data_IF_673041971799
#
_entry.id   IF_673041971799
#
_cell.length_a   1.000
_cell.length_b   1.000
_cell.length_c   1.000
_cell.angle_alpha   90.00
_cell.angle_beta   90.00
_cell.angle_gamma   90.00
#
_symmetry.space_group_name_H-M   'P 1'
#
loop_
_entity.id
_entity.type
_entity.pdbx_description
1 polymer ?
#
# COMPACT_ATOMS: atom_id res chain seq x y z
N UNK A 1 -18.07 20.53 8.40
CA UNK A 1 -16.70 20.08 7.57
C UNK A 1 -17.99 20.82 5.96
N UNK A 2 -17.10 21.20 5.09
CA UNK A 2 -17.76 21.47 3.47
C UNK A 2 -18.18 19.90 3.17
N UNK A 3 -19.56 20.12 2.93
CA UNK A 3 -20.25 18.97 2.17
C UNK A 3 -18.90 18.39 0.85
N UNK A 4 -18.68 19.19 -0.12
CA UNK A 4 -18.03 18.75 -1.14
C UNK A 4 -16.16 18.40 -0.40
N UNK A 5 -16.37 18.50 0.56
CA UNK A 5 -15.19 17.48 0.87
C UNK A 5 -15.32 16.63 1.83
N UNK A 6 -16.76 16.08 2.08
CA UNK A 6 -16.48 14.68 2.60
C UNK A 6 -16.78 13.38 2.16
N UNK A 7 -16.72 13.22 0.82
CA UNK A 7 -16.52 12.33 -0.23
C UNK A 7 -14.92 12.23 -0.42
N UNK A 8 -13.95 13.03 -0.36
CA UNK A 8 -12.24 13.05 -1.04
C UNK A 8 -11.80 12.16 -0.01
N UNK A 9 -11.87 11.64 1.15
CA UNK A 9 -11.37 10.59 1.53
C UNK A 9 -11.82 8.92 0.81
N UNK A 10 -12.94 9.00 0.67
CA UNK A 10 -13.13 7.30 -0.01
C UNK A 10 -12.82 7.13 -1.32
N UNK A 11 -13.22 9.02 -1.67
CA UNK A 11 -12.27 8.81 -3.18
C UNK A 11 -11.01 8.75 -3.62
N UNK A 12 -10.12 9.06 -2.74
CA UNK A 12 -9.05 8.77 -3.11
C UNK A 12 -8.39 7.33 -2.35
N UNK A 13 -9.02 6.51 -1.41
CA UNK A 13 -9.91 5.73 -0.92
C UNK A 13 -9.23 4.48 -2.18
N UNK A 14 -10.66 4.56 -2.61
CA UNK A 14 -10.91 3.60 -3.50
C UNK A 14 -10.02 3.98 -4.87
N UNK A 15 -9.37 4.80 -5.05
CA UNK A 15 -8.17 5.02 -6.23
C UNK A 15 -7.15 4.36 -5.80
N UNK A 16 -6.96 4.57 -4.16
CA UNK A 16 -5.63 4.02 -3.59
C UNK A 16 -5.51 2.10 -4.03
N UNK A 17 -6.73 1.72 -3.84
CA UNK A 17 -7.07 0.31 -3.82
C UNK A 17 -7.33 -0.73 -5.18
N UNK A 18 -6.89 0.58 -6.07
CA UNK A 18 -7.30 0.02 -7.63
C UNK A 18 -5.41 0.18 -7.62
N UNK A 19 -4.80 1.26 -7.51
CA UNK A 19 -3.35 1.12 -7.46
C UNK A 19 -2.55 -0.25 -6.72
N UNK A 20 -2.99 -0.25 -5.59
CA UNK A 20 -2.34 -1.36 -4.95
C UNK A 20 -2.75 -2.69 -5.59
N UNK A 21 -3.90 -3.00 -6.08
CA UNK A 21 -4.25 -4.37 -6.83
C UNK A 21 -3.19 -4.57 -7.65
N UNK A 22 -2.87 -3.35 -8.62
CA UNK A 22 -1.48 -3.51 -9.65
C UNK A 22 -0.70 -3.76 -9.24
N UNK A 23 -0.21 -2.90 -8.15
CA UNK A 23 1.32 -2.79 -7.63
C UNK A 23 1.81 -4.22 -7.07
N UNK A 24 0.63 -4.92 -6.21
CA UNK A 24 0.64 -6.42 -5.37
C UNK A 24 1.25 -7.49 -6.59
N UNK A 25 0.16 -7.48 -7.79
CA UNK A 25 0.46 -8.08 -8.98
C UNK A 25 1.53 -8.28 -9.31
N UNK A 26 2.25 -6.81 -9.98
CA UNK A 26 2.94 -6.68 -10.42
C UNK A 26 4.50 -6.93 -9.38
N UNK A 27 4.59 -7.31 -8.09
CA UNK A 27 5.35 -7.27 -7.42
C UNK A 27 5.58 -8.92 -7.32
N UNK A 28 4.36 -9.65 -7.16
CA UNK A 28 4.27 -11.33 -7.05
C UNK A 28 4.65 -11.73 -8.13
N UNK A 29 3.97 -11.41 -9.62
CA UNK A 29 3.84 -12.36 -10.76
C UNK A 29 4.54 -11.88 -11.60
N UNK A 30 5.41 -13.33 -11.85
CA UNK A 30 6.31 -13.15 -12.76
C UNK A 30 6.51 -13.87 -14.26
N UNK A 31 6.37 -13.29 -15.51
CA UNK A 31 5.93 -14.07 -16.75
C UNK A 31 6.66 -13.23 -17.86
N UNK A 32 7.91 -14.58 -18.53
CA UNK A 32 8.21 -13.82 -19.94
C UNK A 32 7.41 -12.86 -20.84
N UNK A 33 8.08 -12.22 -21.15
CA UNK A 33 7.74 -11.23 -22.10
C UNK A 33 7.27 -9.67 -20.97
N UNK A 34 6.75 -10.01 -19.56
CA UNK A 34 6.72 -8.84 -19.12
C UNK A 34 8.01 -7.98 -18.22
N UNK A 35 8.95 -7.89 -18.35
CA UNK A 35 10.00 -7.52 -18.14
C UNK A 35 10.07 -6.19 -17.04
N UNK A 36 9.07 -5.70 -17.78
CA UNK A 36 8.96 -4.18 -17.04
C UNK A 36 8.01 -3.89 -15.88
N UNK A 37 7.60 -5.02 -15.20
CA UNK A 37 6.84 -5.20 -14.17
C UNK A 37 7.23 -4.69 -12.97
N UNK A 38 9.06 -4.86 -12.99
CA UNK A 38 9.77 -5.01 -11.66
C UNK A 38 9.40 -3.49 -11.70
N UNK A 39 10.11 -2.52 -12.69
CA UNK A 39 9.45 -0.97 -12.48
C UNK A 39 8.34 -0.25 -12.41
N UNK A 40 7.36 -1.07 -13.19
CA UNK A 40 5.68 -0.91 -12.69
C UNK A 40 5.43 -1.22 -11.35
N UNK A 41 5.89 -2.42 -10.56
CA UNK A 41 5.67 -2.60 -8.84
C UNK A 41 6.33 -1.56 -8.17
N UNK A 42 6.97 -1.06 -8.43
CA UNK A 42 8.14 0.26 -7.58
C UNK A 42 7.13 1.36 -7.54
N UNK A 43 6.93 1.65 -8.96
CA UNK A 43 5.89 3.30 -9.33
C UNK A 43 4.42 3.26 -9.20
N UNK A 44 3.71 1.47 -8.87
CA UNK A 44 2.28 1.51 -8.70
C UNK A 44 2.19 1.68 -7.18
N UNK A 45 3.30 1.31 -6.44
CA UNK A 45 3.82 0.64 -4.89
C UNK A 45 3.73 1.83 -4.53
N UNK A 46 4.35 3.02 -4.88
CA UNK A 46 4.53 4.43 -4.28
C UNK A 46 3.75 5.18 -4.32
N UNK A 47 2.75 5.51 -5.70
CA UNK A 47 1.84 5.97 -5.79
C UNK A 47 0.65 5.23 -5.13
N UNK A 48 0.03 4.09 -4.88
CA UNK A 48 -0.61 3.43 -3.76
C UNK A 48 -0.31 4.29 -2.29
N UNK A 49 0.89 4.04 -2.04
CA UNK A 49 1.44 4.47 -0.14
C UNK A 49 0.66 6.06 -0.46
N UNK A 50 1.08 6.99 -1.43
CA UNK A 50 0.79 7.90 -1.80
C UNK A 50 -0.77 8.24 -1.30
N UNK A 51 -1.30 7.67 -2.17
CA UNK A 51 -3.11 7.63 -2.00
C UNK A 51 -2.97 7.26 -0.97
N UNK A 52 -2.75 5.84 -0.22
CA UNK A 52 -3.54 5.97 1.31
C UNK A 52 -2.86 6.68 2.24
N UNK A 53 -1.62 7.08 2.31
CA UNK A 53 -1.67 8.12 3.41
C UNK A 53 -2.30 9.79 2.91
N UNK A 54 -2.89 10.24 1.75
CA UNK A 54 -3.78 11.11 1.85
C UNK A 54 -4.87 10.94 2.06
N UNK A 55 -5.42 9.61 1.80
CA UNK A 55 -6.67 9.08 2.78
C UNK A 55 -6.80 8.92 4.10
N UNK A 56 -5.56 8.51 4.72
CA UNK A 56 -5.47 8.63 6.05
C UNK A 56 -5.67 10.28 6.66
N UNK A 57 -5.11 10.93 5.75
CA UNK A 57 -5.11 12.52 6.43
C UNK A 57 -6.14 12.94 5.71
N UNK A 58 -6.70 13.00 5.32
CA UNK A 58 -7.82 13.23 4.74
C UNK A 58 -9.18 12.78 5.46
N UNK A 59 -9.23 11.67 5.91
CA UNK A 59 -10.13 11.49 6.58
C UNK A 59 -10.35 11.71 7.98
N UNK A 60 -8.97 12.43 8.49
CA UNK A 60 -8.89 13.24 10.05
C UNK A 60 -9.02 14.26 9.77
N UNK A 61 -8.04 14.98 8.63
CA UNK A 61 -8.40 16.29 8.47
C UNK A 61 -8.58 16.79 7.35
N UNK A 62 -9.48 16.69 6.19
CA UNK A 62 -9.85 16.82 4.65
C UNK A 62 -8.80 17.96 4.09
N UNK A 63 -8.71 18.50 4.15
CA UNK A 63 -7.86 20.45 4.31
C UNK A 63 -6.33 20.01 4.29
N UNK A 64 -5.60 19.40 5.31
CA UNK A 64 -4.33 19.11 5.22
C UNK A 64 -3.58 18.14 4.13
N UNK A 65 -4.31 17.69 3.19
CA UNK A 65 -3.90 16.94 2.40
C UNK A 65 -3.57 18.11 1.42
N UNK A 66 -3.66 19.19 1.38
CA UNK A 66 -3.10 20.66 0.32
C UNK A 66 -2.12 21.63 0.90
N UNK A 67 -1.21 21.38 0.16
CA UNK A 67 0.27 22.30 0.33
C UNK A 67 -0.32 23.66 0.57
N UNK A 68 -0.84 24.55 -0.28
CA UNK A 68 -1.75 25.62 -0.52
C UNK A 68 -3.11 25.93 0.55
N UNK A 69 -3.55 25.41 0.76
CA UNK A 69 -4.91 25.61 1.17
C UNK A 69 -5.16 26.96 0.81
N UNK A 70 -4.85 28.06 1.32
CA UNK A 70 -5.26 29.78 1.64
C UNK A 70 -5.03 30.27 0.06
N UNK A 71 -4.34 29.50 -0.91
CA UNK A 71 -4.19 30.24 -2.26
C UNK A 71 -5.73 29.65 -2.87
N UNK A 72 -6.54 28.78 -2.38
CA UNK A 72 -7.97 28.75 -2.94
C UNK A 72 -8.70 29.46 -2.64
N UNK A 73 -8.68 30.64 -1.61
CA UNK A 73 -9.31 31.45 -1.16
C UNK A 73 -9.68 32.18 -2.17
N UNK A 74 -11.05 32.63 -3.06
CA UNK A 74 -11.40 32.94 -3.35
C UNK A 74 -12.15 34.01 -3.26
N UNK A 75 -12.27 34.54 -2.01
CA UNK A 75 -12.91 35.22 -1.18
C UNK A 75 -14.37 35.17 -1.05
N UNK A 76 -15.17 33.67 -1.34
CA UNK A 76 -16.66 33.51 -1.70
C UNK A 76 -16.99 32.82 0.07
N UNK A 77 -17.90 32.79 0.04
CA UNK A 77 -18.10 32.38 1.76
C UNK A 77 -18.76 30.91 1.79
N UNK A 78 -18.53 30.58 0.26
CA UNK A 78 -18.66 29.05 0.46
C UNK A 78 -17.38 28.42 -1.14
N UNK A 79 -16.76 26.95 -0.65
CA UNK A 79 -15.61 26.61 -1.65
C UNK A 79 -16.31 26.03 -2.68
N UNK A 80 -15.85 26.25 -3.60
CA UNK A 80 -16.44 25.50 -5.08
C UNK A 80 -15.75 24.35 -4.94
N UNK A 81 -16.19 22.75 -5.07
CA UNK A 81 -15.44 21.43 -4.99
C UNK A 81 -14.88 21.60 -6.29
N UNK A 82 -15.52 21.81 -7.60
CA UNK A 82 -14.99 21.80 -9.25
C UNK A 82 -13.75 22.97 -8.87
N UNK A 83 -13.85 24.31 -7.92
CA UNK A 83 -12.71 25.16 -7.75
C UNK A 83 -11.20 24.27 -7.22
N UNK A 84 -11.17 23.05 -6.11
CA UNK A 84 -10.79 22.97 -5.09
C UNK A 84 -10.31 21.57 -5.95
N UNK A 85 -10.63 20.69 -7.47
CA UNK A 85 -10.44 20.30 -8.38
C UNK A 85 -9.46 21.09 -9.05
N UNK A 86 -9.72 21.39 -9.65
CA UNK A 86 -8.99 22.53 -10.92
C UNK A 86 -7.52 23.01 -10.12
N UNK A 87 -7.45 23.62 -8.52
CA UNK A 87 -6.53 24.51 -8.38
C UNK A 87 -5.32 23.72 -7.63
N UNK A 88 -6.28 22.39 -6.29
CA UNK A 88 -6.20 21.99 -5.34
C UNK A 88 -4.63 21.24 -5.81
N UNK A 89 -3.76 21.59 -5.15
CA UNK A 89 -2.12 21.06 -4.81
C UNK A 89 -2.19 20.22 -3.69
N UNK A 90 -1.83 19.06 -4.04
CA UNK A 90 -1.43 17.90 -2.49
C UNK A 90 -0.24 18.33 -2.40
N UNK A 91 -0.06 17.83 -1.09
CA UNK A 91 1.42 17.41 -0.76
C UNK A 91 2.46 16.13 -1.60
N UNK A 92 3.34 16.48 -1.86
CA UNK A 92 4.03 15.23 -2.17
C UNK A 92 4.36 14.56 -1.48
N UNK A 93 5.06 13.34 -1.88
CA UNK A 93 5.08 11.91 -1.52
C UNK A 93 5.97 12.11 -0.30
N UNK A 94 7.19 12.55 -0.33
CA UNK A 94 8.25 12.93 0.77
C UNK A 94 7.54 13.84 1.86
N UNK A 95 6.54 14.49 1.45
CA UNK A 95 6.27 15.19 3.08
C UNK A 95 4.84 14.78 3.57
N UNK A 96 4.31 13.46 3.13
CA UNK A 96 3.22 13.30 3.57
C UNK A 96 3.61 12.04 5.07
N UNK A 97 4.89 11.76 5.11
CA UNK A 97 4.58 11.09 6.48
C UNK A 97 4.95 12.35 7.74
N UNK A 98 5.24 13.67 7.65
CA UNK A 98 5.37 14.63 8.34
C UNK A 98 3.69 15.29 8.52
N UNK A 99 2.68 14.89 7.48
CA UNK A 99 1.65 15.46 7.26
C UNK A 99 1.01 14.49 7.89
N UNK A 100 1.50 13.18 7.85
CA UNK A 100 0.29 12.17 8.49
C UNK A 100 0.63 12.15 10.26
N UNK A 101 1.83 12.42 10.98
CA UNK A 101 2.01 12.70 12.01
C UNK A 101 1.23 13.81 12.73
N UNK A 102 1.56 15.30 11.81
CA UNK A 102 0.50 16.04 12.28
C UNK A 102 -0.62 16.16 12.48
N UNK A 103 -1.68 15.30 11.30
CA UNK A 103 -3.02 15.23 11.32
C UNK A 103 -3.51 13.80 12.05
N UNK A 104 -2.61 13.04 12.75
CA UNK A 104 -3.27 11.74 13.22
C UNK A 104 -2.06 11.23 14.63
N UNK A 105 -1.00 11.72 14.86
CA UNK A 105 -0.05 11.62 15.80
C UNK A 105 0.82 10.21 15.42
N UNK A 106 0.75 9.46 14.16
CA UNK A 106 1.05 8.31 13.55
C UNK A 106 2.51 8.61 13.09
N UNK A 107 3.29 7.74 13.05
CA UNK A 107 4.13 7.59 12.54
C UNK A 107 4.47 6.67 11.25
N UNK A 108 5.28 6.08 10.12
CA UNK A 108 5.16 5.45 9.12
C UNK A 108 5.47 4.19 9.97
N UNK A 109 5.06 3.20 9.75
CA UNK A 109 5.72 1.90 10.64
C UNK A 109 7.20 1.67 10.34
N UNK A 110 7.47 1.52 8.81
CA UNK A 110 8.95 1.32 8.57
C UNK A 110 9.46 2.00 7.46
N UNK A 111 10.08 3.27 8.34
CA UNK A 111 10.58 4.58 7.61
C UNK A 111 11.62 4.18 6.54
N UNK A 112 12.68 3.19 6.75
CA UNK A 112 13.77 3.06 6.38
C UNK A 112 13.34 2.13 4.52
N UNK A 113 12.22 1.35 4.72
CA UNK A 113 11.92 0.95 3.74
C UNK A 113 11.00 2.18 2.55
N UNK A 114 10.34 3.16 3.40
CA UNK A 114 9.78 3.82 3.38
C UNK A 114 10.49 4.98 2.15
N UNK A 115 11.63 5.14 2.64
CA UNK A 115 12.77 5.98 2.26
C UNK A 115 13.28 5.08 0.63
N UNK A 116 13.83 4.09 1.10
CA UNK A 116 14.46 3.43 -0.33
C UNK A 116 13.46 3.20 -1.18
N UNK A 117 12.00 2.92 -1.26
CA UNK A 117 11.27 2.89 -1.94
C UNK A 117 10.79 4.90 -2.71
N UNK A 118 10.76 5.58 -2.06
CA UNK A 118 10.54 6.86 -2.49
C UNK A 118 11.71 7.35 -3.07
N UNK A 119 13.42 6.68 -3.07
CA UNK A 119 14.55 6.86 -3.88
C UNK A 119 14.64 6.09 -5.39
N UNK A 120 13.75 4.85 -4.69
CA UNK A 120 13.99 4.09 -6.39
C UNK A 120 13.07 4.50 -7.28
N UNK A 121 11.93 5.07 -6.90
CA UNK A 121 10.90 5.80 -7.67
C UNK A 121 11.23 6.72 -8.50
N UNK A 122 12.12 7.53 -7.49
CA UNK A 122 12.72 8.75 -8.56
C UNK A 122 13.78 8.27 -9.32
N UNK A 123 14.56 7.77 -8.90
CA UNK A 123 15.58 6.99 -10.03
C UNK A 123 14.75 6.42 -11.03
N UNK A 124 14.01 5.85 -11.24
CA UNK A 124 12.67 4.62 -12.19
C UNK A 124 12.46 6.10 -12.91
N UNK A 125 11.96 7.13 -12.47
CA UNK A 125 10.75 7.54 -12.72
C UNK A 125 11.40 9.23 -13.76
N UNK A 126 12.70 9.30 -13.05
CA UNK A 126 13.91 10.34 -13.68
C UNK A 126 14.25 9.67 -14.80
N UNK A 127 14.93 8.51 -15.08
CA UNK A 127 16.40 8.67 -14.92
C UNK A 127 16.47 6.29 -15.46
N UNK A 128 15.20 6.29 -15.39
CA UNK A 128 14.76 4.60 -16.27
C UNK A 128 15.94 3.71 -15.51
N UNK A 129 16.74 4.02 -14.62
CA UNK A 129 17.72 3.36 -13.76
C UNK A 129 17.48 2.26 -13.83
N UNK A 130 18.63 1.20 -15.12
CA UNK A 130 18.94 -0.50 -14.57
C UNK A 130 19.42 -0.75 -13.54
N UNK A 131 18.43 -1.04 -12.69
CA UNK A 131 18.59 -2.24 -11.67
C UNK A 131 17.99 -3.66 -11.75
N UNK A 132 18.55 -4.57 -11.14
CA UNK A 132 17.61 -5.91 -10.93
C UNK A 132 16.40 -6.12 -10.46
N UNK A 133 15.68 -6.23 -11.44
CA UNK A 133 13.98 -6.58 -11.30
C UNK A 133 13.52 -7.23 -9.88
N UNK A 134 14.40 -8.19 -9.55
CA UNK A 134 14.15 -8.97 -9.09
C UNK A 134 13.75 -8.19 -7.44
N UNK A 135 14.84 -7.37 -6.84
CA UNK A 135 15.20 -5.64 -5.92
C UNK A 135 13.94 -5.30 -5.92
N UNK A 136 13.48 -4.58 -7.39
CA UNK A 136 11.97 -3.97 -7.40
C UNK A 136 10.91 -4.87 -6.68
N UNK A 137 10.92 -5.67 -7.24
CA UNK A 137 9.65 -6.40 -6.59
C UNK A 137 9.91 -6.29 -5.43
N UNK A 138 11.12 -6.91 -4.37
CA UNK A 138 10.40 -7.53 -3.58
C UNK A 138 10.68 -6.05 -2.38
N UNK A 139 11.31 -5.05 -2.66
CA UNK A 139 11.37 -3.51 -2.22
C UNK A 139 9.52 -3.30 -2.29
N UNK A 140 9.16 -3.66 -3.58
CA UNK A 140 7.59 -3.22 -3.52
C UNK A 140 6.95 -3.95 -2.47
N UNK A 141 6.84 -5.37 -2.59
CA UNK A 141 6.83 -6.33 -1.91
C UNK A 141 6.54 -6.02 0.14
N UNK A 142 8.18 -5.25 0.60
CA UNK A 142 8.50 -5.15 1.49
C UNK A 142 7.87 -3.65 1.93
N UNK A 143 7.57 -2.74 1.02
CA UNK A 143 6.34 -1.73 1.57
C UNK A 143 5.18 -1.72 1.49
N UNK A 144 4.66 -2.51 0.69
CA UNK A 144 2.89 -3.19 0.60
C UNK A 144 2.83 -3.56 2.18
N UNK A 145 3.92 -4.93 2.89
CA UNK A 145 3.24 -5.41 4.01
C UNK A 145 4.06 -4.57 4.98
N UNK A 146 4.94 -3.79 5.20
CA UNK A 146 5.69 -3.22 6.55
C UNK A 146 4.96 -1.71 6.61
N UNK A 147 4.60 -1.07 5.38
CA UNK A 147 4.43 0.22 5.20
C UNK A 147 2.70 0.25 5.04
N UNK A 148 2.45 -0.13 4.15
CA UNK A 148 0.59 -0.02 3.61
C UNK A 148 -0.31 -0.69 4.43
N UNK A 149 0.28 -2.39 4.39
CA UNK A 149 -0.54 -2.99 5.41
C UNK A 149 -1.18 -2.42 6.44
N UNK A 150 -0.59 -2.73 7.38
CA UNK A 150 -0.22 -1.80 9.07
C UNK A 150 -1.29 -0.43 8.87
N UNK A 151 -1.14 0.04 8.14
CA UNK A 151 -2.09 1.38 7.81
C UNK A 151 -3.37 1.31 7.55
N UNK A 152 -3.42 0.52 6.12
CA UNK A 152 -4.38 0.59 5.92
C UNK A 152 -5.67 -0.84 6.30
N UNK A 153 -5.02 -2.06 7.54
CA UNK A 153 -6.10 -2.63 8.28
C UNK A 153 -6.44 -1.40 9.79
N UNK A 154 -5.25 -0.83 10.42
CA UNK A 154 -6.06 0.08 10.95
C UNK A 154 -6.68 1.56 10.98
N UNK A 155 -6.42 1.67 10.21
CA UNK A 155 -7.50 2.56 9.37
C UNK A 155 -8.41 2.51 8.03
N UNK A 156 -8.59 1.45 7.91
CA UNK A 156 -10.13 1.11 7.15
C UNK A 156 -10.27 0.03 7.29
N UNK A 157 -9.42 -0.97 7.99
CA UNK A 157 -9.76 -2.78 8.30
C UNK A 157 -9.90 -3.56 6.93
N UNK A 158 -9.34 -3.32 6.02
CA UNK A 158 -8.23 -3.47 4.94
C UNK A 158 -7.15 -4.44 5.29
N UNK A 159 -6.99 -5.54 3.99
CA UNK A 159 -5.79 -6.40 3.99
C UNK A 159 -5.35 -6.54 2.55
N UNK A 160 -3.79 -5.31 2.92
CA UNK A 160 -3.43 -5.99 1.21
C UNK A 160 -2.85 -6.87 0.52
N UNK A 161 -3.41 -8.46 1.00
CA UNK A 161 -3.38 -9.65 0.28
C UNK A 161 -4.95 -10.20 -0.73
N UNK A 162 -5.59 -8.52 -0.04
CA UNK A 162 -6.93 -9.04 -0.78
C UNK A 162 -6.75 -8.52 -2.14
N UNK A 163 -5.85 -7.55 -2.53
CA UNK A 163 -6.01 -6.58 -3.67
C UNK A 163 -4.94 -7.18 -4.70
N UNK A 164 -5.32 -7.89 -5.64
CA UNK A 164 -4.83 -8.57 -7.03
C UNK A 164 -5.26 -8.88 -7.82
N UNK A 165 -5.04 -8.97 -9.28
CA UNK A 165 -5.35 -9.20 -10.39
C UNK A 165 -6.33 -10.28 -10.63
N UNK A 166 -5.51 -11.35 -10.29
CA UNK A 166 -6.00 -12.46 -10.04
C UNK A 166 -7.11 -13.06 -9.58
N UNK A 167 -7.99 -13.08 -9.88
CA UNK A 167 -9.75 -13.39 -9.39
C UNK A 167 -9.99 -15.04 -8.85
N UNK A 168 -9.15 -15.65 -10.10
CA UNK A 168 -9.41 -16.89 -10.10
C UNK A 168 -8.69 -18.01 -9.08
N UNK A 169 -7.60 -17.68 -8.30
CA UNK A 169 -7.06 -18.69 -7.51
C UNK A 169 -6.95 -17.98 -5.99
N UNK A 170 -8.20 -16.90 -5.48
CA UNK A 170 -7.92 -16.81 -4.25
C UNK A 170 -6.74 -16.03 -4.20
N UNK A 171 -6.07 -15.48 -2.87
CA UNK A 171 -5.13 -14.90 -2.74
C UNK A 171 -3.55 -16.00 -2.90
N UNK A 172 -3.82 -17.03 -2.91
CA UNK A 172 -3.00 -18.69 -2.78
C UNK A 172 -1.10 -18.11 -3.11
N UNK A 173 -1.50 -17.62 -4.14
CA UNK A 173 0.20 -17.57 -4.90
C UNK A 173 0.97 -15.85 -4.57
N UNK A 174 -0.49 -15.04 -4.05
CA UNK A 174 0.33 -13.58 -3.25
C UNK A 174 0.76 -14.30 -1.74
N UNK A 175 0.32 -15.02 -1.26
CA UNK A 175 0.73 -15.87 -0.01
C UNK A 175 1.73 -16.81 0.08
N UNK A 176 2.04 -17.23 -0.54
CA UNK A 176 3.03 -18.60 -1.43
C UNK A 176 4.05 -17.67 -1.23
N UNK A 177 4.35 -16.56 -2.34
CA UNK A 177 5.20 -15.54 -2.36
C UNK A 177 5.54 -14.81 -0.98
N UNK A 178 4.79 -14.51 -0.25
CA UNK A 178 5.16 -13.92 1.29
C UNK A 178 5.90 -14.91 2.44
N UNK A 179 5.50 -16.14 2.16
CA UNK A 179 5.58 -17.16 3.14
C UNK A 179 7.11 -17.25 2.87
N UNK A 180 7.85 -17.65 1.40
CA UNK A 180 8.99 -17.97 0.48
C UNK A 180 9.91 -16.52 1.11
N UNK A 181 9.34 -15.72 1.59
CA UNK A 181 10.19 -14.45 1.66
C UNK A 181 10.18 -13.62 3.15
N UNK A 182 9.54 -14.45 4.17
CA UNK A 182 9.25 -14.17 5.42
C UNK A 182 8.69 -13.07 5.75
N UNK A 183 7.79 -12.27 4.61
CA UNK A 183 7.09 -11.15 4.68
C UNK A 183 5.68 -11.11 5.80
N UNK A 184 5.78 -10.61 6.91
CA UNK A 184 4.65 -10.64 7.64
C UNK A 184 3.57 -9.51 6.94
N UNK A 185 2.13 -10.29 6.68
CA UNK A 185 1.16 -9.66 6.35
C UNK A 185 -0.22 -9.99 7.51
N UNK A 186 -0.81 -9.01 7.49
CA UNK A 186 -2.60 -8.56 8.33
C UNK A 186 -3.62 -9.88 7.24
N UNK A 187 -3.81 -10.41 8.39
CA UNK A 187 -4.44 -11.71 7.82
C UNK A 187 -6.06 -11.42 8.21
N UNK A 188 -7.29 -11.92 7.20
CA UNK A 188 -8.58 -11.07 7.23
C UNK A 188 -9.37 -12.87 8.04
N UNK A 189 -10.29 -12.45 8.73
CA UNK A 189 -10.97 -13.19 9.47
C UNK A 189 -11.47 -14.41 8.77
N UNK A 190 -11.79 -14.25 7.32
CA UNK A 190 -12.12 -15.35 6.78
C UNK A 190 -11.20 -16.09 5.75
N UNK A 191 -9.72 -15.98 6.03
CA UNK A 191 -8.63 -16.89 5.48
C UNK A 191 -8.71 -17.81 5.13
N UNK A 192 -8.49 -18.36 4.04
CA UNK A 192 -8.36 -19.93 3.77
C UNK A 192 -7.50 -19.80 2.65
N UNK A 193 -6.60 -21.00 2.73
CA UNK A 193 -5.67 -21.46 1.76
C UNK A 193 -6.51 -22.33 1.20
N UNK A 194 -6.27 -23.07 -0.62
CA UNK A 194 -6.30 -24.23 -1.03
C UNK A 194 -5.86 -24.94 -1.95
N UNK A 195 -5.34 -23.79 -2.87
CA UNK A 195 -3.99 -24.68 -3.55
C UNK A 195 -2.69 -24.77 -3.28
N UNK A 196 -2.10 -23.85 -2.41
CA UNK A 196 -0.64 -23.97 -2.05
C UNK A 196 -0.52 -25.11 -0.81
N UNK A 197 0.82 -25.52 -1.28
CA UNK A 197 1.17 -26.32 0.18
C UNK A 197 2.17 -25.46 1.01
N UNK A 198 1.28 -25.08 2.27
CA UNK A 198 2.14 -24.44 3.39
C UNK A 198 3.56 -25.05 4.05
N UNK A 199 3.59 -26.61 3.97
CA UNK A 199 4.65 -27.10 4.20
C UNK A 199 6.31 -26.64 3.29
N UNK A 200 5.76 -26.92 1.79
CA UNK A 200 6.83 -26.27 0.86
C UNK A 200 6.94 -24.95 0.78
N UNK A 201 6.02 -24.48 1.16
CA UNK A 201 6.27 -22.58 0.88
C UNK A 201 6.96 -22.41 2.09
N UNK A 202 6.60 -23.04 3.55
CA UNK A 202 7.22 -22.65 4.22
C UNK A 202 8.94 -22.99 4.62
N UNK A 203 8.84 -24.27 3.77
CA UNK A 203 10.38 -25.36 4.25
C UNK A 203 11.79 -24.40 3.97
N UNK A 204 11.98 -22.84 3.48
CA UNK A 204 12.99 -22.32 3.82
C UNK A 204 13.13 -21.34 4.85
N UNK A 205 11.70 -20.95 5.70
CA UNK A 205 11.62 -19.87 6.37
C UNK A 205 12.11 -20.26 7.66
N UNK A 206 12.49 -19.50 8.63
CA UNK A 206 12.98 -19.46 9.96
C UNK A 206 11.94 -19.62 11.04
N UNK A 207 12.33 -20.35 12.07
CA UNK A 207 11.73 -20.95 12.90
C UNK A 207 10.79 -19.77 13.24
N UNK A 208 11.26 -17.98 13.73
CA UNK A 208 10.86 -17.57 13.89
C UNK A 208 9.51 -16.91 13.18
N UNK A 209 9.56 -17.33 11.92
CA UNK A 209 8.45 -16.65 10.85
C UNK A 209 7.50 -18.03 10.75
N UNK A 210 7.51 -19.01 10.67
CA UNK A 210 6.80 -20.05 11.08
C UNK A 210 5.84 -19.87 12.21
N UNK A 211 7.04 -19.66 13.65
CA UNK A 211 5.52 -19.64 15.10
C UNK A 211 4.94 -18.31 14.41
N UNK A 212 5.02 -16.97 14.21
CA UNK A 212 4.36 -16.12 13.98
C UNK A 212 3.29 -16.70 13.06
N UNK A 213 3.66 -17.03 11.43
CA UNK A 213 2.58 -17.60 11.12
C UNK A 213 1.61 -18.85 11.62
N UNK A 214 1.86 -19.85 12.13
CA UNK A 214 1.33 -20.87 13.23
C UNK A 214 0.04 -20.03 14.26
N UNK A 215 1.06 -18.75 15.17
CA UNK A 215 0.03 -18.25 15.80
C UNK A 215 -1.32 -17.22 15.24
N UNK A 216 -0.96 -16.60 13.72
CA UNK A 216 -1.79 -15.87 13.11
C UNK A 216 -2.68 -16.41 12.57
N UNK A 217 -2.44 -17.66 12.23
CA UNK A 217 -3.60 -18.78 11.79
C UNK A 217 -4.65 -19.29 12.45
N UNK A 218 -3.93 -19.63 14.03
CA UNK A 218 -4.52 -20.04 14.93
C UNK A 218 -5.95 -19.11 15.79
N UNK A 219 -5.65 -17.72 15.41
CA UNK A 219 -6.64 -16.68 15.65
C UNK A 219 -8.06 -16.73 14.56
N UNK A 220 -7.61 -17.15 12.93
CA UNK A 220 -8.57 -16.49 11.98
C UNK A 220 -9.35 -18.19 11.73
N UNK A 221 -8.64 -19.44 11.86
CA UNK A 221 -9.26 -20.56 12.03
C UNK A 221 -8.62 -21.58 13.08
N UNK A 222 -9.66 -22.52 13.69
CA UNK A 222 -8.97 -23.37 14.48
C UNK A 222 -7.93 -24.14 13.59
N UNK A 223 -7.06 -24.04 12.61
CA UNK A 223 -6.40 -24.78 11.60
C UNK A 223 -4.78 -24.35 12.70
N UNK A 224 -4.94 -25.47 12.86
CA UNK A 224 -3.32 -26.36 13.65
C UNK A 224 -2.67 -26.70 12.57
N UNK A 225 -1.85 -26.10 12.35
CA UNK A 225 -0.25 -26.02 11.25
C UNK A 225 0.43 -27.55 12.05
#
# INVERSE_FOLDING_TARGET
MHEALRDIPDRILNYAMGALTQANHHAVFFDPGNEHWGFMSVVNTAHAGELFLKAIIAKAHPLLIFKDFFSLDSGQQNMDFNELVRRGKTHDFDKLPKVLWAATGERIPNIEIFNDLRETRNAIQHFCASENDTRFRRLSLDFIYSVIDPLINKHFDLHAIEFHEDHSVGYDHVVGCLLRHEIRFSVPEDFEIHEIDLHEELKGASAEYKNWFANEMAKCSGISL
#
